data_IF_071148473248
#
_entry.id   IF_071148473248
#
_cell.length_a   1.000
_cell.length_b   1.000
_cell.length_c   1.000
_cell.angle_alpha   90.00
_cell.angle_beta   90.00
_cell.angle_gamma   90.00
#
_symmetry.space_group_name_H-M   'P 1'
#
loop_
_entity.id
_entity.type
_entity.pdbx_description
1 polymer ?
#
# COMPACT_ATOMS: atom_id res chain seq x y z
N UNK A 1 8.35 22.03 -32.27
CA UNK A 1 8.35 20.50 -31.76
C UNK A 1 9.68 20.48 -31.11
N UNK A 2 10.57 21.71 -30.90
CA UNK A 2 11.63 21.34 -29.88
C UNK A 2 11.65 21.99 -28.76
N UNK A 3 10.80 23.08 -28.57
CA UNK A 3 10.52 23.57 -26.77
C UNK A 3 9.85 22.10 -25.80
N UNK A 4 8.65 21.68 -26.60
CA UNK A 4 8.14 20.18 -25.78
C UNK A 4 9.45 19.35 -25.58
N UNK A 5 10.25 18.57 -26.44
CA UNK A 5 11.54 17.91 -26.13
C UNK A 5 12.36 18.54 -25.17
N UNK A 6 12.17 20.04 -25.20
CA UNK A 6 13.10 20.67 -24.18
C UNK A 6 12.32 20.62 -22.63
N UNK A 7 11.07 21.07 -22.80
CA UNK A 7 10.75 20.53 -21.35
C UNK A 7 10.60 18.89 -20.78
N UNK A 8 10.41 18.18 -21.69
CA UNK A 8 10.26 16.90 -20.93
C UNK A 8 11.93 16.04 -20.85
N UNK A 9 12.95 17.24 -21.59
CA UNK A 9 14.51 16.75 -20.93
C UNK A 9 14.66 17.81 -19.73
N UNK A 10 14.35 18.58 -19.40
CA UNK A 10 14.35 19.67 -17.76
C UNK A 10 13.67 19.26 -16.84
N UNK A 11 12.28 18.34 -17.33
CA UNK A 11 11.58 18.02 -16.04
C UNK A 11 12.23 16.74 -15.42
N UNK A 12 13.02 15.56 -16.40
CA UNK A 12 13.65 14.66 -16.23
C UNK A 12 14.56 14.84 -15.03
N UNK A 13 15.58 15.81 -16.17
CA UNK A 13 16.49 16.17 -15.09
C UNK A 13 15.88 16.43 -13.52
N UNK A 14 14.80 17.59 -13.48
CA UNK A 14 14.49 17.66 -12.23
C UNK A 14 14.21 16.49 -11.16
N UNK A 15 13.36 15.40 -11.57
CA UNK A 15 13.08 14.22 -11.49
C UNK A 15 14.07 13.44 -10.90
N UNK A 16 15.36 13.40 -11.49
CA UNK A 16 16.77 12.68 -10.62
C UNK A 16 17.24 13.04 -10.09
N UNK A 17 17.04 14.71 -9.88
CA UNK A 17 17.15 15.32 -8.56
C UNK A 17 16.75 15.19 -7.42
N UNK A 18 15.78 14.77 -7.64
CA UNK A 18 14.95 14.06 -6.62
C UNK A 18 15.49 12.49 -6.02
N UNK A 19 15.64 12.72 -4.72
CA UNK A 19 16.22 12.02 -3.29
C UNK A 19 15.24 10.61 -3.32
N UNK A 20 15.21 10.06 -4.49
CA UNK A 20 13.98 8.67 -4.72
C UNK A 20 14.53 7.54 -3.69
N UNK A 21 13.67 6.72 -3.05
CA UNK A 21 13.84 6.17 -1.75
C UNK A 21 15.06 5.33 -2.46
N UNK A 22 15.39 4.70 -1.84
CA UNK A 22 16.70 2.91 -2.20
C UNK A 22 15.90 1.96 -2.44
N UNK A 23 15.76 1.04 -3.56
CA UNK A 23 15.40 -0.02 -3.74
C UNK A 23 14.70 -0.64 -2.05
N UNK A 24 16.67 -0.87 -1.53
CA UNK A 24 15.65 -1.48 0.08
C UNK A 24 14.82 -0.58 0.67
N UNK A 25 14.31 0.41 0.34
CA UNK A 25 13.50 1.23 1.45
C UNK A 25 12.07 0.86 1.00
N UNK A 26 11.86 0.59 0.16
CA UNK A 26 10.87 0.44 -0.94
C UNK A 26 10.47 -0.91 -0.69
N UNK A 27 11.12 -2.13 -0.65
CA UNK A 27 10.80 -3.23 -0.20
C UNK A 27 10.71 -3.37 1.27
N UNK A 28 10.89 -2.96 1.95
CA UNK A 28 10.80 -2.47 3.60
C UNK A 28 9.41 -2.22 3.62
N UNK A 29 9.01 -0.92 3.47
CA UNK A 29 7.83 -0.09 3.54
C UNK A 29 6.48 -1.43 2.66
N UNK A 30 6.95 -2.38 1.67
CA UNK A 30 5.84 -2.86 0.80
C UNK A 30 6.00 -4.02 2.04
N UNK A 31 7.03 -4.67 2.79
CA UNK A 31 6.71 -6.26 3.37
C UNK A 31 5.80 -5.08 4.58
N UNK A 32 5.87 -4.30 5.08
CA UNK A 32 5.44 -3.99 6.43
C UNK A 32 3.61 -3.51 5.78
N UNK A 33 3.10 -3.76 5.03
CA UNK A 33 1.96 -3.10 4.45
C UNK A 33 1.00 -4.83 4.11
N UNK A 34 1.84 -5.47 3.63
CA UNK A 34 2.11 -6.38 3.50
C UNK A 34 1.49 -7.52 4.52
N UNK A 35 2.62 -6.90 5.44
CA UNK A 35 2.03 -8.42 6.91
C UNK A 35 1.15 -7.75 7.52
N UNK A 36 0.79 -6.23 7.76
CA UNK A 36 -0.16 -5.67 8.51
C UNK A 36 -1.30 -5.48 7.41
N UNK A 37 -1.64 -6.04 6.68
CA UNK A 37 -2.87 -6.39 5.98
C UNK A 37 -3.13 -7.64 5.47
N UNK A 38 -2.05 -8.48 5.85
CA UNK A 38 -2.91 -9.43 6.40
C UNK A 38 -3.47 -10.42 7.86
N UNK A 39 -2.56 -9.37 9.16
CA UNK A 39 -2.90 -9.61 10.21
C UNK A 39 -4.48 -8.56 10.35
N UNK A 40 -4.90 -7.72 9.49
CA UNK A 40 -5.78 -6.87 9.78
C UNK A 40 -6.85 -7.72 8.81
N UNK A 41 -6.58 -8.33 7.96
CA UNK A 41 -7.83 -10.00 7.30
C UNK A 41 -7.86 -10.23 8.38
N UNK A 42 -7.00 -11.18 9.23
CA UNK A 42 -7.21 -12.06 10.07
C UNK A 42 -8.18 -11.83 11.18
N UNK A 43 -7.87 -10.41 11.65
CA UNK A 43 -8.47 -9.91 12.93
C UNK A 43 -9.74 -9.57 12.40
N UNK A 44 -9.76 -9.19 11.03
CA UNK A 44 -11.72 -9.12 10.44
C UNK A 44 -12.56 -10.15 10.62
N UNK A 45 -11.93 -11.12 9.83
CA UNK A 45 -12.25 -12.32 9.76
C UNK A 45 -12.58 -13.18 11.14
N UNK A 46 -11.80 -13.04 11.94
CA UNK A 46 -12.32 -13.90 13.23
C UNK A 46 -13.04 -12.74 13.83
N UNK A 47 -13.30 -11.27 14.00
CA UNK A 47 -14.57 -11.06 14.00
C UNK A 47 -15.58 -11.38 13.61
N UNK A 48 -15.70 -11.58 12.22
CA UNK A 48 -16.69 -11.74 12.05
C UNK A 48 -17.43 -13.03 11.86
N UNK A 49 -16.36 -14.06 12.03
CA UNK A 49 -16.86 -15.16 12.56
C UNK A 49 -17.33 -14.96 14.26
N UNK A 50 -16.75 -14.74 14.93
CA UNK A 50 -17.70 -14.75 16.18
C UNK A 50 -18.99 -13.86 16.44
N UNK A 51 -18.96 -12.65 15.54
CA UNK A 51 -20.27 -11.89 15.57
C UNK A 51 -21.39 -12.81 14.94
N UNK A 52 -21.15 -13.79 13.79
CA UNK A 52 -22.09 -14.47 12.79
C UNK A 52 -22.35 -15.68 13.71
N UNK A 53 -21.22 -16.22 14.86
CA UNK A 53 -22.12 -17.39 15.64
C UNK A 53 -22.56 -16.98 17.12
N UNK A 54 -22.57 -15.12 17.97
CA UNK A 54 -23.26 -14.78 18.53
C UNK A 54 -24.45 -14.59 17.94
N UNK A 55 -24.91 -13.65 17.47
CA UNK A 55 -26.29 -13.77 16.46
C UNK A 55 -27.00 -14.70 16.26
N UNK A 56 -26.22 -15.67 15.38
CA UNK A 56 -26.75 -17.14 15.60
C UNK A 56 -27.83 -17.75 16.50
N UNK A 57 -26.62 -17.87 17.77
CA UNK A 57 -27.67 -18.66 18.95
C UNK A 57 -28.05 -17.37 20.08
N UNK A 58 -28.14 -16.18 19.30
CA UNK A 58 -29.24 -14.67 20.18
C UNK A 58 -30.48 -15.60 19.39
N UNK A 59 -30.46 -14.83 18.48
CA UNK A 59 -31.49 -14.97 16.87
C UNK A 59 -32.25 -16.40 17.03
N UNK A 60 -31.66 -17.44 17.36
CA UNK A 60 -31.98 -18.69 16.69
C UNK A 60 -32.41 -19.73 18.40
#
# INVERSE_FOLDING_TARGET
>A
MDKLILFFKEAWEEIRKTNWPSRDKVFRYVFFVVVLSLAMGVFLGFLDWSFSYVIKKLIF
#
